data_IF_655348737778
#
_entry.id   IF_655348737778
#
_cell.length_a   1.000
_cell.length_b   1.000
_cell.length_c   1.000
_cell.angle_alpha   90.00
_cell.angle_beta   90.00
_cell.angle_gamma   90.00
#
_symmetry.space_group_name_H-M   'P 1'
#
loop_
_entity.id
_entity.type
_entity.pdbx_description
1 polymer ?
#
# COMPACT_ATOMS: atom_id res chain seq x y z
N UNK A 1 -2.01 -30.40 22.09
CA UNK A 1 -3.00 -28.93 22.29
C UNK A 1 -2.13 -27.41 22.09
N UNK A 2 -1.19 -27.91 23.49
CA UNK A 2 -0.16 -26.70 23.56
C UNK A 2 -0.06 -26.48 22.20
N UNK A 3 0.91 -27.44 21.90
CA UNK A 3 1.73 -27.11 20.78
C UNK A 3 0.66 -26.22 19.22
N UNK A 4 -0.39 -26.72 18.89
CA UNK A 4 -1.39 -26.17 18.43
C UNK A 4 -1.65 -24.91 18.58
N UNK A 5 -1.90 -24.37 19.62
CA UNK A 5 -1.88 -23.23 20.00
C UNK A 5 -1.04 -22.07 20.07
N UNK A 6 0.08 -22.88 20.17
CA UNK A 6 1.42 -21.89 20.09
C UNK A 6 1.38 -21.80 18.54
N UNK A 7 1.44 -22.69 17.47
CA UNK A 7 1.20 -22.59 16.44
C UNK A 7 0.98 -21.61 15.73
N UNK A 8 -0.72 -21.84 16.03
CA UNK A 8 -1.82 -20.89 15.90
C UNK A 8 -1.49 -19.43 16.10
N UNK A 9 -1.05 -19.11 17.30
CA UNK A 9 -0.52 -17.87 17.66
C UNK A 9 0.61 -17.05 17.45
N UNK A 10 1.91 -17.95 16.84
CA UNK A 10 2.47 -17.53 16.11
C UNK A 10 2.72 -17.11 15.03
N UNK A 11 1.65 -17.91 13.85
CA UNK A 11 1.22 -17.59 12.58
C UNK A 11 0.83 -16.29 13.05
N UNK A 12 -0.18 -15.73 13.56
CA UNK A 12 -1.25 -14.80 13.94
C UNK A 12 0.00 -13.40 14.35
N UNK A 13 0.62 -13.71 15.18
CA UNK A 13 1.62 -12.36 15.16
C UNK A 13 2.58 -12.60 13.90
N UNK A 14 3.11 -13.22 13.35
CA UNK A 14 3.98 -13.36 12.11
C UNK A 14 3.67 -12.77 10.70
N UNK A 15 1.87 -12.73 10.81
CA UNK A 15 1.01 -12.40 10.08
C UNK A 15 1.58 -10.85 9.74
N UNK A 16 1.97 -9.77 9.95
CA UNK A 16 2.26 -8.28 9.60
C UNK A 16 3.83 -8.75 9.22
N UNK A 17 4.74 -9.54 9.74
CA UNK A 17 5.85 -9.92 8.98
C UNK A 17 5.71 -10.49 7.58
N UNK A 18 4.98 -11.50 7.63
CA UNK A 18 4.80 -12.66 6.70
C UNK A 18 4.06 -11.80 5.19
N UNK A 19 3.15 -10.61 5.57
CA UNK A 19 2.57 -9.65 4.45
C UNK A 19 4.09 -9.00 4.24
N UNK A 20 4.41 -8.45 4.77
CA UNK A 20 5.88 -7.25 4.48
C UNK A 20 6.56 -8.06 3.92
N UNK A 21 6.78 -9.33 4.10
CA UNK A 21 7.90 -10.53 2.76
C UNK A 21 7.06 -11.02 1.69
N UNK A 22 5.66 -11.03 1.87
CA UNK A 22 5.25 -11.36 0.24
C UNK A 22 5.37 -10.09 -0.78
N UNK A 23 5.29 -9.23 0.20
CA UNK A 23 4.84 -7.55 -0.09
C UNK A 23 6.42 -7.34 -1.04
N UNK A 24 7.03 -7.55 -0.46
CA UNK A 24 8.58 -7.65 -0.86
C UNK A 24 9.43 -8.60 -2.05
N UNK A 25 8.63 -9.78 -2.17
CA UNK A 25 8.79 -10.27 -3.24
C UNK A 25 8.06 -10.11 -4.32
N UNK A 26 6.78 -9.60 -4.20
CA UNK A 26 5.44 -8.82 -5.45
C UNK A 26 7.03 -8.20 -5.97
N UNK A 27 7.66 -6.71 -5.33
CA UNK A 27 7.76 -5.38 -5.53
C UNK A 27 9.34 -5.90 -5.99
N UNK A 28 10.34 -6.92 -5.24
CA UNK A 28 11.09 -7.33 -5.99
C UNK A 28 11.14 -7.77 -7.45
N UNK A 29 9.99 -8.23 -7.44
CA UNK A 29 9.60 -8.81 -9.40
C UNK A 29 9.47 -7.61 -10.29
N UNK A 30 8.48 -6.64 -9.39
CA UNK A 30 8.10 -5.24 -10.27
C UNK A 30 9.49 -4.71 -10.64
N UNK A 31 10.42 -4.53 -9.50
CA UNK A 31 11.58 -4.09 -9.60
C UNK A 31 12.93 -4.51 -10.83
N UNK A 32 13.08 -5.97 -10.65
CA UNK A 32 13.68 -6.71 -11.37
C UNK A 32 14.19 -6.02 -12.81
N UNK A 33 12.74 -6.37 -13.98
CA UNK A 33 13.45 -5.32 -14.97
C UNK A 33 14.51 -4.21 -14.78
N UNK A 34 14.13 -3.51 -14.07
CA UNK A 34 14.65 -2.00 -13.43
C UNK A 34 16.53 -2.48 -13.10
N UNK A 35 16.57 -3.80 -12.30
CA UNK A 35 17.63 -4.01 -12.35
C UNK A 35 18.39 -4.02 -13.13
N UNK A 36 17.56 -5.39 -13.88
CA UNK A 36 18.43 -6.34 -14.99
C UNK A 36 18.93 -4.94 -16.01
N UNK A 37 18.40 -3.81 -16.45
CA UNK A 37 18.71 -2.68 -17.02
C UNK A 37 20.08 -2.17 -16.51
N UNK A 38 19.67 -1.80 -15.39
CA UNK A 38 21.04 -1.40 -14.33
C UNK A 38 22.30 -2.30 -14.39
N UNK A 39 21.89 -3.61 -14.16
CA UNK A 39 23.27 -4.73 -14.46
C UNK A 39 23.65 -4.31 -15.41
N UNK A 40 22.65 -4.67 -17.09
CA UNK A 40 22.97 -4.59 -18.59
C UNK A 40 23.62 -3.46 -19.09
N UNK A 41 23.02 -2.36 -18.77
CA UNK A 41 23.03 -1.29 -19.68
C UNK A 41 24.37 -0.32 -18.84
N UNK A 42 24.26 -0.52 -17.73
CA UNK A 42 25.16 0.78 -16.86
C UNK A 42 26.35 0.27 -16.11
N UNK A 43 26.32 -1.34 -16.38
CA UNK A 43 27.17 -2.26 -15.78
C UNK A 43 27.38 -2.08 -14.48
N UNK A 44 26.83 -2.16 -13.66
CA UNK A 44 27.03 -1.95 -12.41
C UNK A 44 26.69 -3.12 -11.59
N UNK A 45 27.84 -3.69 -10.97
CA UNK A 45 27.73 -4.70 -9.80
C UNK A 45 26.57 -5.12 -9.51
N UNK A 46 25.78 -6.46 -9.50
CA UNK A 46 24.80 -7.05 -8.54
C UNK A 46 24.47 -6.49 -7.70
N UNK A 47 25.08 -5.78 -6.49
CA UNK A 47 24.64 -5.51 -5.19
C UNK A 47 24.32 -4.08 -5.64
N UNK A 48 25.13 -3.39 -6.01
CA UNK A 48 25.13 -1.63 -6.21
C UNK A 48 23.51 -1.42 -6.98
N UNK A 49 23.22 -2.44 -8.66
CA UNK A 49 22.42 -2.34 -8.91
C UNK A 49 21.36 -2.52 -8.16
N UNK A 50 21.01 -3.75 -7.39
CA UNK A 50 19.62 -3.75 -6.12
C UNK A 50 19.66 -2.64 -5.81
N UNK A 51 20.44 -2.21 -4.79
CA UNK A 51 20.27 -1.06 -4.22
C UNK A 51 19.93 0.09 -4.73
N UNK A 52 20.63 0.49 -5.63
CA UNK A 52 20.23 2.09 -6.22
C UNK A 52 18.68 1.59 -7.14
N UNK A 53 18.29 0.41 -6.91
CA UNK A 53 16.62 0.30 -8.09
C UNK A 53 15.50 -0.15 -6.40
N UNK A 54 15.98 0.17 -5.44
CA UNK A 54 15.35 -0.20 -4.42
C UNK A 54 15.11 1.27 -3.90
N UNK A 55 16.36 2.09 -3.85
CA UNK A 55 16.27 3.02 -3.35
C UNK A 55 15.56 4.57 -4.45
N UNK A 56 15.48 4.07 -5.61
CA UNK A 56 14.93 4.84 -6.93
C UNK A 56 13.74 4.21 -6.55
N UNK A 57 12.88 2.90 -6.32
CA UNK A 57 11.71 2.57 -6.10
C UNK A 57 11.06 3.35 -4.79
N UNK A 58 11.72 3.31 -3.96
CA UNK A 58 11.74 4.05 -2.60
C UNK A 58 11.26 5.44 -2.60
N UNK A 59 12.25 6.08 -3.18
CA UNK A 59 12.20 7.48 -3.48
C UNK A 59 11.05 7.66 -4.06
N UNK A 60 10.20 6.83 -5.24
CA UNK A 60 8.84 7.22 -5.98
C UNK A 60 7.87 7.34 -5.22
N UNK A 61 7.72 6.25 -4.59
CA UNK A 61 6.84 5.92 -3.44
C UNK A 61 6.72 7.05 -2.59
N UNK A 62 7.37 7.64 -1.94
CA UNK A 62 7.69 7.98 -0.88
C UNK A 62 7.20 9.72 -1.49
N UNK A 63 7.89 10.28 -2.99
CA UNK A 63 7.06 11.14 -3.35
C UNK A 63 5.88 11.00 -3.62
N UNK A 64 4.89 9.80 -4.33
CA UNK A 64 3.93 9.99 -4.19
C UNK A 64 3.17 9.99 -3.18
N UNK A 65 3.29 9.35 -1.96
CA UNK A 65 2.75 9.37 -1.02
C UNK A 65 2.64 11.19 -0.09
N UNK A 66 4.20 11.65 -0.74
CA UNK A 66 3.94 13.08 -0.17
C UNK A 66 3.47 13.71 -0.87
N UNK A 67 2.61 13.72 -2.10
CA UNK A 67 2.04 14.42 -2.83
C UNK A 67 1.06 14.02 -2.61
N UNK A 68 0.53 12.99 -2.23
CA UNK A 68 -1.09 12.46 -1.73
C UNK A 68 -1.56 13.78 0.00
N UNK A 69 -0.28 13.54 0.48
CA UNK A 69 -0.55 13.94 2.25
C UNK A 69 -0.43 15.35 1.88
N UNK A 70 0.14 16.22 0.60
CA UNK A 70 0.36 17.46 0.47
C UNK A 70 -1.30 18.10 -0.01
N UNK A 71 -1.97 16.81 -1.15
CA UNK A 71 -3.54 17.09 -1.18
C UNK A 71 -4.04 17.25 -0.14
N UNK A 72 -4.29 16.00 0.81
CA UNK A 72 -4.64 16.11 1.36
C UNK A 72 -5.16 16.95 2.58
N UNK A 73 -4.17 17.53 3.04
CA UNK A 73 -3.73 18.42 3.90
C UNK A 73 -4.61 19.97 3.19
N UNK A 74 -4.63 20.39 1.97
CA UNK A 74 -4.99 21.39 1.85
C UNK A 74 -6.52 20.91 2.00
N UNK A 75 -7.46 20.05 1.62
CA UNK A 75 -8.43 19.84 1.97
C UNK A 75 -9.05 19.64 3.09
N UNK A 76 -8.68 19.25 4.16
CA UNK A 76 -8.46 19.35 5.29
C UNK A 76 -8.29 21.18 5.76
N UNK A 77 -7.98 21.86 5.51
CA UNK A 77 -7.95 23.28 5.49
C UNK A 77 -9.10 24.25 5.15
N UNK A 78 -9.51 23.67 3.93
CA UNK A 78 -10.71 24.37 3.55
C UNK A 78 -12.27 23.56 3.67
N UNK A 79 -12.16 22.26 4.74
CA UNK A 79 -13.27 21.70 5.61
C UNK A 79 -14.13 22.39 6.35
N UNK A 80 -13.37 23.21 7.54
CA UNK A 80 -14.16 24.44 8.00
C UNK A 80 -15.01 25.11 7.29
N UNK A 81 -14.88 25.72 6.39
CA UNK A 81 -15.39 26.77 4.96
C UNK A 81 -16.45 25.35 4.31
N UNK A 82 -16.63 24.73 4.29
CA UNK A 82 -17.59 23.70 4.00
C UNK A 82 -18.51 23.31 4.76
N UNK A 83 -18.00 23.29 6.24
CA UNK A 83 -18.79 22.90 6.83
C UNK A 83 -20.08 24.02 7.08
N UNK A 84 -19.63 25.20 7.00
CA UNK A 84 -19.64 26.50 7.64
C UNK A 84 -20.96 26.43 6.57
N UNK A 85 -20.39 26.22 4.96
CA UNK A 85 -21.37 26.52 3.99
C UNK A 85 -22.44 25.46 3.87
N UNK A 86 -22.21 24.24 4.48
CA UNK A 86 -22.95 23.28 4.34
C UNK A 86 -23.84 23.46 5.52
N UNK A 87 -24.00 23.81 6.66
CA UNK A 87 -24.84 24.55 7.34
C UNK A 87 -25.65 26.02 6.83
N UNK A 88 -25.16 26.67 6.16
CA UNK A 88 -25.81 27.94 5.79
C UNK A 88 -26.79 27.38 4.57
N UNK A 89 -26.71 26.40 3.89
CA UNK A 89 -27.74 25.91 2.97
C UNK A 89 -29.06 25.07 3.26
N UNK A 90 -28.28 24.18 4.56
CA UNK A 90 -29.53 22.92 4.98
C UNK A 90 -30.37 24.33 6.13
N UNK A 91 -29.60 25.84 6.48
CA UNK A 91 -30.67 26.37 6.94
C UNK A 91 -31.53 27.58 5.63
N UNK A 92 -30.78 27.71 4.94
CA UNK A 92 -31.85 28.49 3.90
C UNK A 92 -32.72 27.72 3.15
N UNK A 93 -32.79 25.97 2.99
CA UNK A 93 -33.53 25.39 2.74
C UNK A 93 -34.76 24.80 4.24
N UNK A 94 -34.47 25.18 5.39
CA UNK A 94 -35.32 24.94 6.15
C UNK A 94 -36.37 26.26 5.82
N UNK A 95 -35.71 27.37 5.92
CA UNK A 95 -36.50 28.24 5.81
C UNK A 95 -37.39 28.72 4.80
N UNK A 96 -36.78 28.29 3.50
CA UNK A 96 -37.78 27.86 2.21
C UNK A 96 -39.26 27.27 2.28
N UNK A 97 -39.04 26.04 3.02
CA UNK A 97 -39.51 25.11 3.52
C UNK A 97 -40.43 25.97 4.58
N UNK A 98 -40.34 26.29 5.59
CA UNK A 98 -41.12 27.24 6.76
C UNK A 98 -41.91 28.02 6.02
N UNK A 99 -41.30 28.85 5.36
CA UNK A 99 -42.40 29.74 4.53
C UNK A 99 -43.21 29.18 3.12
N UNK A 100 -42.97 27.92 2.67
CA UNK A 100 -44.14 27.66 2.18
C UNK A 100 -44.96 27.20 2.70
N UNK A 101 -44.93 25.98 3.68
CA UNK A 101 -45.21 24.92 4.26
C UNK A 101 -45.74 25.18 5.16
N UNK A 102 -45.41 26.37 6.35
CA UNK A 102 -45.66 26.73 7.37
C UNK A 102 -45.49 25.37 8.93
N UNK A 103 -44.83 24.74 8.45
CA UNK A 103 -44.14 24.05 9.68
C UNK A 103 -43.03 24.51 10.01
N UNK A 104 -43.12 24.17 11.37
CA UNK A 104 -41.56 24.89 11.55
C UNK A 104 -40.65 23.20 12.08
N UNK A 105 -39.29 23.22 11.36
CA UNK A 105 -38.31 22.64 11.08
C UNK A 105 -37.25 22.38 12.25
N UNK A 106 -37.15 23.08 13.26
CA UNK A 106 -36.06 23.57 14.00
C UNK A 106 -35.20 21.89 14.80
N UNK A 107 -36.78 20.92 15.04
CA UNK A 107 -36.26 19.46 15.60
C UNK A 107 -35.65 18.85 14.41
N UNK A 108 -35.67 19.27 13.26
CA UNK A 108 -34.93 17.89 11.94
C UNK A 108 -34.04 19.04 11.63
N UNK A 109 -33.63 19.90 11.70
CA UNK A 109 -32.32 20.89 11.59
C UNK A 109 -31.65 20.38 12.62
N UNK A 110 -31.49 20.19 13.91
CA UNK A 110 -30.67 19.28 14.87
C UNK A 110 -29.80 18.22 14.19
N UNK A 111 -30.99 17.08 13.61
CA UNK A 111 -30.30 15.98 13.44
C UNK A 111 -29.39 16.14 12.22
N UNK A 112 -29.94 16.81 11.36
CA UNK A 112 -28.91 17.17 10.30
C UNK A 112 -27.94 17.69 10.19
N UNK A 113 -27.33 18.89 11.59
CA UNK A 113 -26.16 19.53 12.12
C UNK A 113 -25.92 18.31 12.50
N UNK A 114 -26.11 17.78 13.53
CA UNK A 114 -25.06 16.43 13.90
C UNK A 114 -24.85 15.50 13.35
N UNK A 115 -25.50 15.36 12.12
CA UNK A 115 -24.93 14.29 11.24
C UNK A 115 -23.47 15.20 10.35
N UNK A 116 -23.90 16.56 9.74
CA UNK A 116 -22.66 16.99 9.24
C UNK A 116 -21.73 17.01 10.49
N UNK A 117 -21.96 17.39 11.15
CA UNK A 117 -20.70 17.30 12.51
C UNK A 117 -20.19 16.45 12.89
N UNK A 118 -20.76 14.83 12.73
CA UNK A 118 -20.27 13.61 12.78
C UNK A 118 -19.29 12.84 11.58
N UNK A 119 -19.92 13.47 10.62
CA UNK A 119 -18.99 13.51 9.14
C UNK A 119 -17.47 14.05 9.50
N UNK A 120 -17.98 15.49 9.68
CA UNK A 120 -16.77 16.58 9.85
C UNK A 120 -15.76 15.61 11.50
N UNK A 121 -16.39 15.44 12.21
CA UNK A 121 -15.20 15.16 13.46
C UNK A 121 -15.04 13.91 12.99
N UNK A 122 -15.35 12.77 12.26
CA UNK A 122 -14.16 11.89 11.70
C UNK A 122 -12.98 12.87 11.35
N UNK A 123 -12.80 14.02 11.11
CA UNK A 123 -11.50 14.71 11.18
C UNK A 123 -10.18 14.17 12.46
N UNK A 124 -10.91 14.47 13.41
CA UNK A 124 -10.20 13.74 14.68
C UNK A 124 -9.57 12.32 15.02
N UNK A 125 -10.73 11.59 14.73
CA UNK A 125 -10.15 10.27 14.56
C UNK A 125 -9.82 9.72 13.29
N UNK A 126 -9.65 10.50 12.20
CA UNK A 126 -8.56 10.60 10.75
C UNK A 126 -7.45 10.89 11.56
N UNK A 127 -7.27 12.16 12.32
CA UNK A 127 -5.77 12.32 12.79
C UNK A 127 -5.38 11.07 13.76
N UNK A 128 -5.83 10.67 14.81
CA UNK A 128 -5.34 9.26 15.56
C UNK A 128 -4.95 8.38 14.46
N UNK A 129 -6.04 8.13 13.14
CA UNK A 129 -6.08 7.15 11.95
C UNK A 129 -4.58 7.20 11.84
N UNK A 130 -4.28 8.40 11.18
CA UNK A 130 -3.13 8.72 9.98
C UNK A 130 -1.86 8.42 11.16
N UNK A 131 -1.92 8.74 12.66
CA UNK A 131 -0.96 8.41 13.68
C UNK A 131 -0.70 7.81 13.70
N UNK A 132 -1.47 5.98 13.88
CA UNK A 132 -1.21 4.64 13.35
C UNK A 132 -0.84 4.17 12.46
N UNK A 133 -1.52 4.75 11.48
CA UNK A 133 -0.75 4.89 10.39
C UNK A 133 1.06 4.60 9.69
N UNK A 134 1.03 5.77 10.47
CA UNK A 134 2.37 6.29 9.87
C UNK A 134 3.19 5.56 10.85
N UNK A 135 2.98 5.05 12.03
CA UNK A 135 4.47 3.89 12.70
C UNK A 135 4.22 2.62 12.08
N UNK A 136 3.04 2.17 11.96
CA UNK A 136 2.72 0.99 11.19
C UNK A 136 3.73 0.83 9.85
N UNK A 137 3.11 2.13 8.52
CA UNK A 137 3.79 2.41 7.92
C UNK A 137 5.33 2.46 7.41
N UNK A 138 6.26 3.26 9.01
CA UNK A 138 7.52 3.11 8.67
C UNK A 138 8.15 1.93 8.81
N UNK A 139 7.35 0.91 9.78
CA UNK A 139 8.12 -0.44 9.87
C UNK A 139 8.26 -1.05 8.77
N UNK A 140 6.60 -0.86 8.25
CA UNK A 140 7.12 -1.86 6.94
C UNK A 140 7.66 -0.94 5.89
N UNK A 141 7.79 0.49 5.52
CA UNK A 141 8.86 0.52 4.93
C UNK A 141 10.23 0.59 4.94
N UNK A 142 10.63 0.33 6.63
CA UNK A 142 11.49 -0.20 7.05
C UNK A 142 12.14 -1.60 6.26
N UNK A 143 11.05 -2.37 6.45
CA UNK A 143 11.76 -3.85 6.55
C UNK A 143 11.31 -4.08 4.84
N UNK A 144 10.18 -4.04 4.09
CA UNK A 144 10.21 -4.47 3.30
C UNK A 144 10.96 -4.00 1.82
N UNK A 145 11.88 -3.21 1.79
CA UNK A 145 13.32 -2.81 1.42
C UNK A 145 14.72 -3.86 1.64
N UNK A 146 14.74 -4.45 2.96
CA UNK A 146 15.42 -5.00 3.33
C UNK A 146 14.96 -6.54 2.75
N UNK A 147 13.74 -7.42 2.48
CA UNK A 147 12.92 -8.41 1.97
C UNK A 147 13.33 -7.95 0.49
N UNK A 148 13.04 -7.12 -0.08
CA UNK A 148 13.13 -6.86 -1.81
C UNK A 148 14.76 -7.24 -1.75
N UNK A 149 15.86 -6.74 -0.84
CA UNK A 149 17.26 -6.96 -1.53
C UNK A 149 17.46 -8.53 -1.48
N UNK A 150 17.08 -8.95 -0.16
CA UNK A 150 17.50 -10.35 0.32
C UNK A 150 16.80 -11.18 -0.91
N UNK A 151 15.25 -10.95 -1.82
CA UNK A 151 15.16 -11.81 -2.36
C UNK A 151 15.70 -11.70 -3.68
N UNK A 152 15.78 -10.54 -4.01
CA UNK A 152 16.64 -9.67 -5.53
C UNK A 152 18.06 -10.48 -5.63
N UNK A 153 18.95 -10.30 -4.10
CA UNK A 153 20.13 -10.73 -3.90
C UNK A 153 20.26 -12.45 -3.49
N UNK A 154 19.33 -12.72 -3.27
CA UNK A 154 19.47 -14.44 -2.85
C UNK A 154 18.50 -15.19 -3.75
N UNK A 155 18.33 -14.93 -5.46
CA UNK A 155 17.20 -15.52 -6.03
C UNK A 155 18.19 -16.56 -6.87
N UNK A 156 18.92 -16.64 -6.77
CA UNK A 156 20.08 -18.01 -7.76
C UNK A 156 19.87 -19.03 -6.27
N UNK A 157 20.26 -18.78 -4.96
CA UNK A 157 20.13 -19.96 -3.99
C UNK A 157 19.20 -20.52 -3.63
N UNK A 158 17.38 -19.42 -4.08
CA UNK A 158 16.30 -20.13 -4.16
C UNK A 158 16.35 -20.79 -5.20
N UNK A 159 16.66 -20.59 -6.56
CA UNK A 159 16.40 -21.31 -7.85
C UNK A 159 17.09 -22.95 -7.38
N UNK A 160 18.28 -23.28 -6.57
CA UNK A 160 19.26 -23.65 -6.08
C UNK A 160 18.76 -24.73 -5.34
N UNK A 161 17.47 -23.89 -4.47
CA UNK A 161 17.00 -24.62 -3.19
C UNK A 161 15.88 -25.69 -4.05
N UNK A 162 15.24 -24.83 -4.89
CA UNK A 162 14.01 -25.77 -5.44
C UNK A 162 14.15 -27.21 -6.36
N UNK A 163 15.54 -26.71 -7.32
CA UNK A 163 15.67 -27.82 -8.18
C UNK A 163 16.33 -29.22 -6.79
N UNK A 164 17.30 -28.83 -5.65
CA UNK A 164 17.63 -29.84 -4.52
C UNK A 164 16.53 -30.48 -4.39
N UNK A 165 14.88 -29.92 -4.15
CA UNK A 165 14.46 -30.40 -3.59
C UNK A 165 12.95 -31.52 -4.54
N UNK A 166 13.79 -31.55 -6.08
CA UNK A 166 13.23 -32.40 -6.92
C UNK A 166 14.20 -33.34 -7.48
N UNK A 167 13.29 -34.44 -7.59
CA UNK A 167 14.39 -35.65 -8.24
C UNK A 167 15.10 -35.39 -9.59
N UNK A 168 16.39 -35.41 -9.77
CA UNK A 168 17.21 -35.57 -11.12
C UNK A 168 16.49 -36.08 -11.85
N UNK A 169 15.73 -36.49 -12.15
CA UNK A 169 15.30 -36.84 -13.84
C UNK A 169 14.03 -35.61 -14.14
N UNK A 170 13.80 -34.69 -13.17
CA UNK A 170 12.79 -33.73 -13.42
C UNK A 170 13.25 -32.26 -13.44
N UNK A 171 15.23 -32.22 -12.73
CA UNK A 171 15.80 -30.99 -13.06
C UNK A 171 15.58 -30.14 -14.20
N UNK A 172 15.72 -30.68 -14.90
CA UNK A 172 15.65 -29.94 -16.43
C UNK A 172 14.18 -29.60 -16.40
N UNK A 173 13.31 -30.32 -16.38
CA UNK A 173 11.48 -29.94 -16.20
C UNK A 173 11.50 -28.67 -15.61
N UNK A 174 11.62 -28.84 -14.31
CA UNK A 174 11.69 -27.82 -13.72
C UNK A 174 12.39 -26.60 -13.73
N UNK A 175 13.70 -26.13 -14.00
CA UNK A 175 14.33 -25.68 -14.75
C UNK A 175 14.22 -24.71 -15.53
N UNK A 176 13.51 -25.26 -16.62
CA UNK A 176 13.01 -24.91 -17.84
C UNK A 176 11.15 -24.32 -17.27
N UNK A 177 11.12 -24.53 -16.28
CA UNK A 177 9.58 -23.96 -15.44
C UNK A 177 9.60 -22.80 -14.79
N UNK A 178 10.66 -22.84 -14.09
CA UNK A 178 11.05 -21.31 -13.24
C UNK A 178 12.08 -20.54 -14.36
N UNK A 179 12.52 -21.03 -15.30
CA UNK A 179 13.05 -19.97 -16.50
C UNK A 179 12.15 -19.51 -17.36
N UNK A 180 10.89 -20.14 -17.14
CA UNK A 180 9.89 -19.55 -18.32
C UNK A 180 8.95 -18.50 -17.20
N UNK A 181 8.37 -18.88 -15.99
CA UNK A 181 7.72 -17.97 -14.87
C UNK A 181 8.71 -16.80 -14.77
N UNK A 182 10.37 -16.57 -14.21
CA UNK A 182 10.80 -15.83 -14.27
C UNK A 182 11.10 -14.68 -15.47
N UNK A 183 10.84 -15.23 -16.42
CA UNK A 183 10.31 -14.57 -18.02
C UNK A 183 9.43 -13.81 -18.12
N UNK A 184 8.15 -14.35 -18.07
CA UNK A 184 6.80 -13.89 -17.61
C UNK A 184 6.34 -13.42 -16.50
N UNK A 185 6.22 -13.46 -15.17
CA UNK A 185 5.77 -12.83 -14.07
C UNK A 185 6.25 -11.42 -14.26
N UNK A 186 7.27 -10.82 -14.64
CA UNK A 186 7.36 -9.60 -14.86
C UNK A 186 7.00 -8.74 -15.43
N UNK A 187 6.79 -9.30 -16.89
CA UNK A 187 5.75 -8.70 -18.23
C UNK A 187 4.41 -8.38 -17.84
N UNK A 188 3.97 -9.19 -17.24
CA UNK A 188 2.59 -9.25 -16.37
C UNK A 188 2.39 -8.33 -15.23
N UNK A 189 3.36 -8.43 -14.29
CA UNK A 189 2.94 -7.28 -13.45
C UNK A 189 3.32 -5.98 -14.16
N UNK A 190 4.45 -5.96 -14.71
CA UNK A 190 4.57 -4.41 -15.25
C UNK A 190 3.35 -4.09 -16.55
N UNK A 191 2.77 -4.96 -16.96
CA UNK A 191 1.95 -4.89 -18.20
C UNK A 191 0.32 -4.62 -16.70
N UNK A 192 0.31 -5.05 -15.82
CA UNK A 192 -1.23 -4.47 -14.63
C UNK A 192 -0.55 -3.29 -14.57
N UNK A 193 0.46 -3.26 -13.93
CA UNK A 193 0.89 -1.81 -13.64
C UNK A 193 0.71 -0.81 -14.69
N UNK A 194 0.50 -1.00 -16.21
CA UNK A 194 0.52 -0.03 -17.18
C UNK A 194 -0.75 0.01 -17.85
N UNK A 195 -2.30 -0.81 -17.09
CA UNK A 195 -3.20 -1.11 -17.88
C UNK A 195 -3.75 -0.30 -16.57
N UNK A 196 -3.59 0.16 -15.22
CA UNK A 196 -4.01 0.50 -13.87
C UNK A 196 -3.70 2.25 -13.41
N UNK A 197 -2.82 2.25 -13.83
CA UNK A 197 -2.21 3.82 -14.68
C UNK A 197 -2.98 4.68 -15.64
#
# INVERSE_FOLDING_TARGET
>A
MLFIILFFYGIIVAKGFLSTLILGVIFSYLIFPLVTFLEKKAHFPRVLANLLSILLFLGILSLIMFLIYRNVGRITQDMPGLVAQAHNNIDQLGEFIEGTFGYTIHSQNTLIHESVNNMFNTSSNFTQSIFKGTTSTLFTLGLMPVFMFYMLYYRDKFYKFILMAVPTEREDDTADIIRKISHVTPKYIGGVFTVVL
#
